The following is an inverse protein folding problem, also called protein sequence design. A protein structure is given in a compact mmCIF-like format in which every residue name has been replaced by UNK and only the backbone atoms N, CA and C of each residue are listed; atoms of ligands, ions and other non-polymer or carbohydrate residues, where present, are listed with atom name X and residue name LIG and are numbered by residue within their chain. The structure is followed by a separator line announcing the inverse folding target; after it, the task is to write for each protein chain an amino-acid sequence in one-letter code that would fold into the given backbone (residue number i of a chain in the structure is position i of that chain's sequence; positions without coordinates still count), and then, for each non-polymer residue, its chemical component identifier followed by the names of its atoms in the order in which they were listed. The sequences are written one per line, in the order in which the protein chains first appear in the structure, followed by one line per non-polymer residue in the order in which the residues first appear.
data_IF_936053332691
#
_entry.id   IF_936053332691
#
_cell.length_a   1.000
_cell.length_b   1.000
_cell.length_c   1.000
_cell.angle_alpha   90.00
_cell.angle_beta   90.00
_cell.angle_gamma   90.00
#
_symmetry.space_group_name_H-M   'P 1'
#
loop_
_entity.id
_entity.type
_entity.pdbx_description
1 polymer ?
#
# COMPACT_ATOMS: atom_id res chain seq x y z
N UNK A 1 -12.88 -6.39 -17.39
CA UNK A 1 -11.86 -6.68 -15.97
C UNK A 1 -10.11 -7.56 -17.06
N UNK A 2 -9.45 -6.62 -16.75
CA UNK A 2 -8.14 -7.29 -16.79
C UNK A 2 -7.50 -8.35 -15.67
N UNK A 3 -6.63 -8.91 -16.61
CA UNK A 3 -5.73 -9.58 -15.47
C UNK A 3 -4.86 -8.55 -14.30
N UNK A 4 -4.20 -7.40 -14.78
CA UNK A 4 -3.91 -6.66 -13.73
C UNK A 4 -5.10 -5.97 -12.49
N UNK A 5 -5.79 -5.60 -13.33
CA UNK A 5 -7.19 -4.99 -12.21
C UNK A 5 -7.57 -5.92 -11.39
N UNK A 6 -7.29 -7.43 -11.74
CA UNK A 6 -8.11 -8.37 -10.63
C UNK A 6 -6.74 -8.83 -9.78
N UNK A 7 -5.62 -8.75 -10.32
CA UNK A 7 -4.44 -9.02 -9.02
C UNK A 7 -4.42 -8.11 -8.35
N UNK A 8 -4.88 -6.60 -8.50
CA UNK A 8 -4.72 -5.53 -7.49
C UNK A 8 -5.65 -5.44 -6.94
N UNK A 9 -7.05 -5.82 -7.48
CA UNK A 9 -8.62 -6.04 -6.82
C UNK A 9 -8.15 -7.26 -5.74
N UNK A 10 -7.50 -8.03 -5.89
CA UNK A 10 -7.27 -9.82 -4.96
C UNK A 10 -6.29 -9.07 -4.34
N UNK A 11 -4.87 -7.97 -4.22
CA UNK A 11 -3.59 -7.53 -3.35
C UNK A 11 -4.53 -6.80 -2.41
N UNK A 12 -5.95 -6.14 -2.50
CA UNK A 12 -6.14 -4.82 -1.40
C UNK A 12 -7.51 -5.63 -0.53
N UNK A 13 -7.84 -6.33 -1.18
CA UNK A 13 -8.77 -7.23 -0.42
C UNK A 13 -8.06 -7.97 0.72
N UNK A 14 -6.83 -8.58 0.11
CA UNK A 14 -5.90 -9.46 1.34
C UNK A 14 -5.17 -8.76 2.02
N UNK A 15 -5.53 -6.87 1.49
CA UNK A 15 -4.43 -6.41 2.39
C UNK A 15 -5.46 -5.84 3.77
N UNK A 16 -7.02 -5.56 3.10
CA UNK A 16 -8.15 -5.26 3.95
C UNK A 16 -8.70 -6.70 5.20
N UNK A 17 -8.24 -7.73 4.52
CA UNK A 17 -8.61 -8.86 5.41
C UNK A 17 -7.61 -8.66 6.70
N UNK A 18 -6.11 -9.02 6.43
CA UNK A 18 -5.53 -8.40 7.09
C UNK A 18 -5.33 -7.69 8.05
N UNK A 19 -5.68 -6.17 7.75
CA UNK A 19 -5.89 -5.50 8.53
C UNK A 19 -7.07 -5.73 9.52
N UNK A 20 -7.89 -6.12 9.17
CA UNK A 20 -8.96 -6.69 10.31
C UNK A 20 -8.86 -7.59 11.02
N UNK A 21 -7.75 -8.54 10.80
CA UNK A 21 -7.29 -9.55 11.58
C UNK A 21 -6.22 -9.30 12.56
N UNK A 22 -5.69 -8.34 12.35
CA UNK A 22 -4.51 -7.40 13.29
C UNK A 22 -5.50 -7.01 14.12
N UNK A 23 -6.15 -5.78 13.55
CA UNK A 23 -7.20 -4.86 14.61
C UNK A 23 -7.77 -5.87 15.68
N UNK A 24 -8.29 -7.56 15.37
CA UNK A 24 -8.66 -8.21 16.18
C UNK A 24 -7.76 -9.24 17.22
N UNK A 25 -6.71 -8.51 16.93
CA UNK A 25 -5.98 -9.53 17.51
C UNK A 25 -5.76 -10.72 17.07
N UNK A 26 -6.14 -11.32 15.85
CA UNK A 26 -6.67 -12.54 15.80
C UNK A 26 -5.43 -12.97 15.19
N UNK A 27 -4.58 -12.26 15.01
CA UNK A 27 -2.98 -12.53 13.86
C UNK A 27 -2.08 -11.45 14.09
N UNK A 28 -1.16 -11.89 14.73
CA UNK A 28 0.15 -10.97 14.81
C UNK A 28 0.91 -11.01 13.05
N UNK A 29 1.83 -9.12 13.00
CA UNK A 29 2.29 -9.02 11.94
C UNK A 29 3.56 -10.12 11.33
N UNK A 30 3.69 -10.68 12.33
CA UNK A 30 4.98 -11.98 12.41
C UNK A 30 4.04 -13.46 11.73
N UNK A 31 2.84 -13.42 12.42
CA UNK A 31 1.89 -14.62 11.79
C UNK A 31 1.27 -14.11 9.82
N UNK A 32 1.40 -12.87 9.56
CA UNK A 32 1.41 -12.85 8.18
C UNK A 32 2.93 -13.04 7.57
N UNK A 33 3.86 -12.96 8.11
CA UNK A 33 4.76 -13.01 7.47
C UNK A 33 5.10 -14.35 7.02
N UNK A 34 4.86 -15.09 7.89
CA UNK A 34 5.03 -16.90 7.99
C UNK A 34 4.04 -17.50 7.18
N UNK A 35 2.41 -17.01 7.20
CA UNK A 35 1.63 -17.50 6.07
C UNK A 35 2.02 -16.50 4.87
N UNK A 36 2.61 -16.01 4.60
CA UNK A 36 3.24 -15.67 2.97
C UNK A 36 4.37 -16.13 2.56
N UNK A 37 5.10 -16.64 3.58
CA UNK A 37 6.62 -17.54 3.64
C UNK A 37 6.51 -19.02 3.08
N UNK A 38 5.00 -19.23 3.87
CA UNK A 38 4.23 -20.97 3.79
C UNK A 38 3.57 -20.74 2.49
N UNK A 39 3.14 -19.59 1.73
CA UNK A 39 2.11 -19.65 0.23
C UNK A 39 3.40 -19.53 -0.71
N UNK A 40 4.22 -19.52 -0.65
CA UNK A 40 5.70 -19.06 -1.27
C UNK A 40 6.50 -20.30 -1.72
N UNK A 41 6.66 -21.16 -0.07
CA UNK A 41 6.92 -22.60 -0.06
C UNK A 41 6.40 -23.53 -1.27
N UNK A 42 4.72 -23.30 -0.55
CA UNK A 42 3.86 -24.31 -1.38
C UNK A 42 3.43 -23.80 -3.14
N UNK A 43 3.79 -22.74 -3.32
CA UNK A 43 3.63 -22.49 -4.77
C UNK A 43 4.85 -21.75 -5.41
N UNK A 44 6.08 -22.07 -5.66
CA UNK A 44 7.40 -21.89 -6.09
C UNK A 44 7.42 -21.15 -7.65
N UNK A 45 6.40 -22.06 -8.36
CA UNK A 45 6.23 -21.42 -9.77
C UNK A 45 5.20 -20.18 -10.28
N UNK A 46 4.92 -19.50 -8.93
CA UNK A 46 4.01 -18.76 -8.74
C UNK A 46 5.25 -17.26 -9.71
N UNK A 47 4.82 -17.27 -10.10
CA UNK A 47 5.90 -15.78 -11.06
C UNK A 47 4.98 -14.55 -11.09
N UNK A 48 5.69 -13.84 -9.78
CA UNK A 48 5.59 -12.73 -9.60
C UNK A 48 5.12 -11.69 -10.39
N UNK A 49 3.78 -11.13 -10.88
CA UNK A 49 3.40 -10.14 -11.93
C UNK A 49 4.84 -9.25 -11.90
N UNK A 50 5.43 -9.14 -12.65
CA UNK A 50 6.53 -8.07 -13.18
C UNK A 50 6.10 -6.25 -12.64
N UNK A 51 4.98 -6.22 -12.26
CA UNK A 51 4.41 -5.20 -11.34
C UNK A 51 4.77 -5.53 -9.92
N UNK A 52 6.04 -5.63 -9.33
CA UNK A 52 6.75 -5.03 -8.32
C UNK A 52 5.69 -5.16 -7.07
N UNK A 53 5.94 -6.02 -6.48
CA UNK A 53 5.99 -5.76 -5.02
C UNK A 53 7.43 -6.02 -4.52
N UNK A 54 7.87 -4.52 -3.93
CA UNK A 54 9.17 -4.50 -3.66
C UNK A 54 9.65 -5.11 -2.34
N UNK A 55 9.64 -6.46 -2.36
CA UNK A 55 10.84 -7.04 -1.16
C UNK A 55 11.84 -6.19 -0.80
N UNK A 56 11.50 -6.37 0.76
CA UNK A 56 10.22 -5.75 1.78
C UNK A 56 10.10 -4.23 1.76
N UNK A 57 8.25 -3.98 1.46
CA UNK A 57 7.43 -3.09 1.89
C UNK A 57 7.72 -2.98 3.33
N UNK A 58 8.64 -2.95 3.74
CA UNK A 58 9.11 -2.51 5.24
C UNK A 58 9.20 -1.07 4.87
N UNK A 59 8.28 -0.26 5.05
CA UNK A 59 8.15 1.35 5.78
C UNK A 59 9.16 1.40 6.35
N UNK A 60 10.58 2.30 6.35
CA UNK A 60 11.12 2.49 6.96
C UNK A 60 11.07 2.98 7.98
N UNK A 61 11.22 3.26 8.97
CA UNK A 61 10.52 4.37 10.54
C UNK A 61 10.27 5.71 10.39
N UNK A 62 10.97 6.00 8.92
CA UNK A 62 10.82 7.30 9.13
C UNK A 62 9.41 7.38 8.07
N UNK A 63 9.21 6.26 7.18
CA UNK A 63 8.18 5.99 6.29
C UNK A 63 6.74 5.93 6.98
N UNK A 64 6.70 4.70 8.01
CA UNK A 64 5.76 4.74 8.97
C UNK A 64 5.79 6.17 9.89
N UNK A 65 6.58 6.85 10.35
CA UNK A 65 6.27 8.16 10.90
C UNK A 65 5.56 9.06 10.25
N UNK A 66 5.85 9.38 9.18
CA UNK A 66 5.18 10.18 7.73
C UNK A 66 4.02 9.22 7.76
N UNK A 67 3.46 8.44 8.02
CA UNK A 67 2.21 7.81 7.43
C UNK A 67 1.61 8.17 8.87
N UNK A 68 1.84 7.93 9.92
CA UNK A 68 1.21 7.99 11.02
C UNK A 68 1.22 9.96 11.28
N UNK A 69 2.38 10.67 11.02
CA UNK A 69 1.91 12.03 11.30
C UNK A 69 0.44 12.86 9.88
N UNK A 70 0.17 11.87 8.96
CA UNK A 70 -0.42 11.97 8.08
C UNK A 70 -1.92 11.33 8.48
N UNK A 71 -1.88 10.68 9.18
CA UNK A 71 -3.11 9.71 9.67
C UNK A 71 -3.31 10.73 10.34
N UNK A 72 -2.90 11.25 11.66
CA UNK A 72 -3.13 12.33 12.44
C UNK A 72 -3.55 13.56 12.05
N UNK A 73 -3.32 14.28 10.85
CA UNK A 73 -3.36 14.98 10.19
C UNK A 73 -4.64 15.15 9.53
N UNK A 74 -5.34 14.07 9.19
CA UNK A 74 -6.50 13.91 8.34
C UNK A 74 -7.61 13.48 9.27
N UNK A 75 -7.33 12.99 10.48
CA UNK A 75 -8.23 13.05 11.50
C UNK A 75 -8.49 13.90 12.25
N UNK A 76 -7.22 14.68 12.95
CA UNK A 76 -7.71 15.75 13.37
C UNK A 76 -8.42 17.12 12.50
N UNK A 77 -8.30 16.99 11.42
CA UNK A 77 -9.02 18.16 10.11
C UNK A 77 -10.79 17.06 10.33
N UNK A 78 -10.51 15.88 10.46
CA UNK A 78 -12.22 15.34 10.29
C UNK A 78 -12.89 15.09 9.33
N UNK A 79 -11.47 14.61 8.40
CA UNK A 79 -11.72 14.34 7.35
C UNK A 79 -12.38 12.85 6.75
N UNK A 80 -13.40 12.55 6.18
CA UNK A 80 -13.45 11.28 6.01
C UNK A 80 -13.44 10.57 4.71
N UNK A 81 -12.83 9.23 5.17
CA UNK A 81 -12.19 8.47 4.27
C UNK A 81 -12.25 8.54 2.75
N UNK A 82 -13.30 9.09 2.31
CA UNK A 82 -13.35 9.13 1.06
C UNK A 82 -12.36 10.84 0.43
N UNK A 83 -12.78 11.58 1.18
CA UNK A 83 -12.08 13.04 1.34
C UNK A 83 -10.72 13.14 1.67
N UNK A 84 -10.31 12.15 2.48
CA UNK A 84 -8.77 11.84 2.88
C UNK A 84 -8.16 11.23 1.47
N UNK A 85 -8.69 10.24 0.58
CA UNK A 85 -8.52 9.26 -0.09
C UNK A 85 -8.26 10.77 -1.23
N UNK A 86 -9.55 11.48 -1.86
CA UNK A 86 -9.30 12.50 -2.64
C UNK A 86 -7.95 13.38 -2.74
N UNK A 87 -7.86 13.74 -1.62
CA UNK A 87 -6.35 14.72 -0.69
C UNK A 87 -5.67 14.11 -1.48
N UNK A 88 -5.46 12.93 -0.89
CA UNK A 88 -4.06 12.07 -0.99
C UNK A 88 -3.47 11.81 -2.79
N UNK A 89 -4.28 11.51 -3.66
CA UNK A 89 -4.41 10.97 -4.76
C UNK A 89 -4.09 12.81 -5.39
N UNK A 90 -4.78 13.68 -5.36
CA UNK A 90 -4.08 15.14 -5.70
C UNK A 90 -3.47 15.38 -5.39
N UNK A 91 -3.04 15.29 -4.09
CA UNK A 91 -1.35 15.52 -3.45
C UNK A 91 -0.41 14.69 -4.39
N UNK A 92 -0.31 13.35 -4.64
CA UNK A 92 0.37 12.56 -5.59
C UNK A 92 0.43 12.96 -6.70
N UNK A 93 -0.72 13.38 -7.59
CA UNK A 93 -0.67 14.03 -8.70
C UNK A 93 0.60 15.55 -8.87
N UNK A 94 0.30 16.56 -7.81
CA UNK A 94 1.35 17.35 -7.50
C UNK A 94 2.51 17.26 -7.22
N UNK A 95 2.96 16.06 -6.68
CA UNK A 95 4.64 15.63 -6.47
C UNK A 95 4.77 15.43 -7.78
N UNK A 96 3.97 14.29 -8.71
CA UNK A 96 4.06 13.60 -9.90
C UNK A 96 4.95 14.68 -10.55
N UNK A 97 4.11 15.94 -10.90
CA UNK A 97 4.11 16.81 -12.39
C UNK A 97 5.39 17.38 -11.32
N UNK A 98 5.35 17.76 -10.30
CA UNK A 98 7.06 18.60 -10.20
C UNK A 98 7.90 17.38 -10.48
N UNK A 99 8.01 16.42 -9.91
CA UNK A 99 8.99 15.53 -10.51
C UNK A 99 9.05 15.38 -11.83
N UNK A 100 8.18 15.29 -13.07
CA UNK A 100 8.07 15.60 -14.40
C UNK A 100 8.98 17.45 -14.30
N UNK A 101 8.63 18.55 -14.06
CA UNK A 101 9.02 19.53 -14.13
C UNK A 101 10.66 19.66 -13.93
N UNK A 102 11.07 18.62 -12.87
CA UNK A 102 12.30 18.97 -12.35
C UNK A 102 13.19 18.17 -13.30
N UNK A 103 12.75 17.66 -14.04
CA UNK A 103 13.23 16.18 -14.96
C UNK A 103 13.43 16.78 -16.59
N UNK A 104 12.78 17.62 -16.80
CA UNK A 104 12.65 18.89 -17.79
C UNK A 104 11.58 17.82 -19.11
N UNK A 105 11.27 17.03 -18.79
CA UNK A 105 9.94 16.35 -19.37
C UNK A 105 8.72 17.04 -19.04
N UNK A 106 8.50 18.44 -19.65
CA UNK A 106 7.36 19.21 -20.05
C UNK A 106 7.37 19.28 -21.83
N UNK A 107 6.48 18.86 -22.79
CA UNK A 107 6.19 18.41 -23.63
C UNK A 107 4.93 19.14 -23.16
#
# INVERSE_FOLDING_TARGET
MSIEEATVSNMWEIAAIVEVLERKGLCTKQDLYDIITEFRRRNPQARIPETIIPEPYLLTETENKIIDDLLALLNKNGLTTHQSINLLERLGGIIEMGQRVAKGTTH
#
